data_IF_709180964524
#
_entry.id   IF_709180964524
#
_cell.length_a   1.000
_cell.length_b   1.000
_cell.length_c   1.000
_cell.angle_alpha   90.00
_cell.angle_beta   90.00
_cell.angle_gamma   90.00
#
_symmetry.space_group_name_H-M   'P 1'
#
loop_
_entity.id
_entity.type
_entity.pdbx_description
1 polymer ?
#
# COMPACT_ATOMS: atom_id res chain seq x y z
N UNK A 1 4.28 12.68 1.14
CA UNK A 1 3.90 13.62 0.29
C UNK A 1 2.48 13.79 -0.55
N UNK A 2 2.69 12.00 -0.88
CA UNK A 2 1.36 11.97 -1.84
C UNK A 2 0.16 11.49 -1.08
N UNK A 3 0.04 11.65 0.17
CA UNK A 3 -1.48 12.01 0.92
C UNK A 3 -1.98 13.48 0.75
N UNK A 4 -0.99 14.26 0.77
CA UNK A 4 -1.26 15.63 1.32
C UNK A 4 -1.69 16.44 -0.11
N UNK A 5 -1.09 15.78 -1.29
CA UNK A 5 -1.62 15.98 -2.47
C UNK A 5 -2.97 15.18 -2.92
N UNK A 6 -3.10 13.75 -2.59
CA UNK A 6 -4.76 13.52 -3.10
C UNK A 6 -5.34 14.07 -2.25
N UNK A 7 -5.18 14.49 -1.03
CA UNK A 7 -6.51 15.09 -0.34
C UNK A 7 -6.83 16.53 -0.79
N UNK A 8 -5.89 17.32 -1.39
CA UNK A 8 -6.29 18.92 -2.11
C UNK A 8 -6.74 18.45 -3.38
N UNK A 9 -6.43 17.02 -3.69
CA UNK A 9 -7.31 17.30 -5.39
C UNK A 9 -8.09 16.47 -5.83
N UNK A 10 -8.93 16.03 -3.99
CA UNK A 10 -10.24 15.24 -3.99
C UNK A 10 -11.26 16.55 -4.47
N UNK A 11 -10.68 18.22 -4.42
CA UNK A 11 -11.72 18.98 -4.05
C UNK A 11 -11.49 20.30 -5.08
N UNK A 12 -10.37 19.71 -6.40
CA UNK A 12 -10.26 20.57 -7.35
C UNK A 12 -11.20 20.88 -8.56
N UNK A 13 -12.28 20.57 -7.92
CA UNK A 13 -13.49 20.90 -8.83
C UNK A 13 -14.37 22.22 -8.01
N UNK A 14 -14.04 22.10 -6.74
CA UNK A 14 -14.27 23.31 -6.00
C UNK A 14 -13.70 23.81 -4.80
N UNK A 15 -12.87 24.40 -5.39
CA UNK A 15 -12.08 25.03 -4.09
C UNK A 15 -12.23 25.95 -3.13
N UNK A 16 -12.03 25.84 -2.09
CA UNK A 16 -12.38 26.67 -0.93
C UNK A 16 -10.86 27.62 -0.50
N UNK A 17 -10.75 28.78 -0.02
CA UNK A 17 -9.77 29.39 0.53
C UNK A 17 -8.57 28.84 1.59
N UNK A 18 -9.29 27.75 2.31
CA UNK A 18 -8.45 26.75 3.34
C UNK A 18 -7.50 25.94 2.09
N UNK A 19 -8.50 25.80 1.20
CA UNK A 19 -7.72 24.20 0.31
C UNK A 19 -6.42 25.36 -0.73
N UNK A 20 -6.68 26.12 -1.31
CA UNK A 20 -5.64 26.91 -1.66
C UNK A 20 -4.63 27.34 -0.95
N UNK A 21 -4.90 27.60 0.21
CA UNK A 21 -3.55 27.85 0.86
C UNK A 21 -2.82 26.63 1.58
N UNK A 22 -3.38 25.27 1.68
CA UNK A 22 -2.98 24.39 1.33
C UNK A 22 -1.89 24.05 0.25
N UNK A 23 -2.52 24.10 -0.74
CA UNK A 23 -2.01 23.86 -2.39
C UNK A 23 -0.45 24.95 -2.65
N UNK A 24 -0.98 26.02 -2.11
CA UNK A 24 0.52 27.06 -1.90
C UNK A 24 1.48 26.28 -0.68
N UNK A 25 0.83 25.83 0.58
CA UNK A 25 2.38 25.32 1.65
C UNK A 25 2.80 23.81 0.37
N UNK A 26 2.10 22.96 0.03
CA UNK A 26 2.67 21.85 -0.91
C UNK A 26 3.57 22.55 -2.05
N UNK A 27 2.90 23.43 -2.75
CA UNK A 27 4.15 23.71 -3.80
C UNK A 27 5.34 24.50 -3.44
N UNK A 28 5.47 25.77 -1.68
CA UNK A 28 6.06 25.92 -1.42
C UNK A 28 7.15 25.25 -0.84
N UNK A 29 6.61 23.92 -0.11
CA UNK A 29 7.21 22.49 0.38
C UNK A 29 8.47 21.97 -0.91
N UNK A 30 7.86 22.18 -1.65
CA UNK A 30 8.76 21.45 -3.42
C UNK A 30 9.66 21.98 -3.39
N UNK A 31 9.19 23.87 -3.75
CA UNK A 31 10.19 24.56 -4.26
C UNK A 31 11.40 24.89 -2.92
N UNK A 32 11.11 24.25 -2.05
CA UNK A 32 12.09 24.40 -0.65
C UNK A 32 12.79 23.00 -0.83
N UNK A 33 12.49 22.29 -1.49
CA UNK A 33 13.11 20.97 -1.39
C UNK A 33 13.57 20.44 -2.78
N UNK A 34 13.62 21.33 -3.46
CA UNK A 34 14.56 20.92 -4.53
C UNK A 34 15.41 20.92 -4.75
N UNK A 35 16.39 20.84 -4.29
CA UNK A 35 17.95 19.99 -4.20
C UNK A 35 18.18 19.32 -3.20
N UNK A 36 16.75 18.26 -2.76
CA UNK A 36 16.89 17.05 -2.04
C UNK A 36 16.58 16.19 -3.26
N UNK A 37 17.71 15.16 -2.36
CA UNK A 37 17.38 14.17 -3.87
C UNK A 37 17.15 12.78 -2.86
N UNK A 38 16.70 11.22 -3.48
CA UNK A 38 16.91 10.10 -2.84
C UNK A 38 17.99 9.55 -3.20
N UNK A 39 18.80 9.16 -1.96
CA UNK A 39 20.15 8.15 -2.43
C UNK A 39 20.27 6.64 -2.33
N UNK A 40 19.94 6.20 -3.38
CA UNK A 40 19.74 4.49 -3.51
C UNK A 40 20.87 4.17 -3.03
N UNK A 41 21.53 3.23 -2.04
CA UNK A 41 22.13 2.32 -1.87
C UNK A 41 21.99 1.14 -0.94
N UNK A 42 22.20 -0.08 -1.40
CA UNK A 42 22.10 -1.63 -1.53
C UNK A 42 22.32 -1.69 -0.17
N UNK A 43 20.98 -2.00 0.72
CA UNK A 43 21.29 -2.26 2.47
C UNK A 43 21.79 -3.98 2.04
N UNK A 44 23.05 -4.46 2.64
CA UNK A 44 23.23 -6.03 2.43
C UNK A 44 22.45 -7.04 3.31
N UNK A 45 22.42 -6.74 4.27
CA UNK A 45 21.41 -7.38 5.46
C UNK A 45 19.68 -7.06 5.08
N UNK A 46 19.19 -5.97 3.90
CA UNK A 46 17.90 -5.73 3.47
C UNK A 46 17.35 -7.21 2.74
N UNK A 47 16.21 -7.14 2.89
CA UNK A 47 15.31 -7.77 1.97
C UNK A 47 14.90 -7.73 0.80
N UNK A 48 15.40 -8.11 -0.70
CA UNK A 48 15.32 -7.80 -1.71
C UNK A 48 13.82 -6.97 -1.88
N UNK A 49 12.95 -7.44 -1.60
CA UNK A 49 11.64 -6.75 -1.64
C UNK A 49 10.62 -6.16 -0.46
N UNK A 50 10.44 -5.29 -0.17
CA UNK A 50 9.49 -5.07 1.35
C UNK A 50 8.77 -4.43 1.13
N UNK A 51 7.60 -4.78 1.51
CA UNK A 51 6.40 -4.10 1.15
C UNK A 51 5.63 -3.67 2.61
N UNK A 52 5.01 -2.44 2.84
CA UNK A 52 4.32 -2.07 3.81
C UNK A 52 2.84 -1.69 3.25
N UNK A 53 1.73 -2.24 4.07
CA UNK A 53 0.58 -1.90 3.78
C UNK A 53 -0.31 -1.21 4.76
N UNK A 54 -0.88 -0.13 4.53
CA UNK A 54 -1.73 0.53 5.67
C UNK A 54 -3.09 0.91 4.74
N UNK A 55 -4.19 0.86 5.56
CA UNK A 55 -5.52 1.63 5.38
C UNK A 55 -6.54 2.62 6.29
N UNK A 56 -6.58 3.92 5.83
CA UNK A 56 -7.30 4.40 6.84
C UNK A 56 -8.67 4.00 6.69
N UNK A 57 -9.40 3.83 7.98
CA UNK A 57 -10.79 3.21 7.89
C UNK A 57 -12.03 4.14 7.77
N UNK A 58 -12.95 4.22 7.05
CA UNK A 58 -14.11 5.38 7.41
C UNK A 58 -13.95 6.64 7.75
N UNK A 59 -12.73 7.37 7.54
CA UNK A 59 -12.57 8.81 7.55
C UNK A 59 -12.48 9.43 6.76
N UNK A 60 -13.17 9.49 5.66
CA UNK A 60 -14.05 10.42 4.81
C UNK A 60 -15.49 10.24 5.04
N UNK A 61 -16.01 11.69 5.40
CA UNK A 61 -17.16 11.94 6.26
C UNK A 61 -18.12 11.75 4.79
N UNK A 62 -17.81 12.13 3.60
CA UNK A 62 -18.50 12.79 2.62
C UNK A 62 -18.82 11.02 2.06
N UNK A 63 -18.04 10.46 1.49
CA UNK A 63 -18.50 8.80 0.84
C UNK A 63 -17.92 7.75 1.78
N UNK A 64 -17.51 7.99 2.86
CA UNK A 64 -17.10 6.49 3.83
C UNK A 64 -16.00 6.00 2.81
N UNK A 65 -15.22 6.23 1.83
CA UNK A 65 -14.50 5.34 1.58
C UNK A 65 -13.01 5.52 1.74
N UNK A 66 -12.15 4.35 2.43
CA UNK A 66 -10.60 3.89 2.44
C UNK A 66 -9.95 4.64 1.83
N UNK A 67 -8.70 4.94 2.52
CA UNK A 67 -7.67 5.35 1.72
C UNK A 67 -6.32 4.67 1.55
N UNK A 68 -6.05 3.76 0.97
CA UNK A 68 -5.32 2.78 1.16
C UNK A 68 -3.53 3.66 0.64
N UNK A 69 -2.88 3.13 1.78
CA UNK A 69 -1.12 3.33 1.63
C UNK A 69 -0.49 2.52 1.61
N UNK A 70 0.85 2.42 0.65
CA UNK A 70 1.68 1.59 0.28
C UNK A 70 2.81 1.96 0.15
N UNK A 71 4.28 1.42 1.00
CA UNK A 71 5.31 1.53 0.43
C UNK A 71 5.86 0.72 0.44
N UNK A 72 6.97 0.21 -1.04
CA UNK A 72 7.76 -0.60 -1.40
C UNK A 72 8.97 -0.21 -1.25
N UNK A 73 9.61 -1.31 -1.05
CA UNK A 73 11.39 -0.80 -0.80
C UNK A 73 11.94 -1.98 -1.23
N UNK A 74 13.16 -1.87 -1.99
CA UNK A 74 14.88 -2.45 -2.54
C UNK A 74 15.55 -2.42 -1.91
N UNK A 75 16.25 -3.41 -1.31
CA UNK A 75 17.15 -3.36 -0.50
C UNK A 75 17.13 -2.20 0.05
N UNK A 76 16.44 -2.12 0.95
CA UNK A 76 16.12 -1.20 1.91
C UNK A 76 16.06 0.28 1.58
N UNK A 77 15.43 0.45 0.54
CA UNK A 77 15.24 1.98 -0.22
C UNK A 77 13.93 2.08 -0.71
N UNK A 78 13.10 3.12 -0.59
CA UNK A 78 12.07 3.24 -0.86
C UNK A 78 11.64 3.13 -2.35
N UNK A 79 11.07 2.75 -3.55
CA UNK A 79 11.12 2.75 -5.21
C UNK A 79 9.97 2.93 -5.49
N UNK A 80 8.75 2.84 -4.50
CA UNK A 80 7.50 2.90 -5.14
C UNK A 80 6.49 3.42 -3.72
N UNK A 81 5.77 3.69 -3.63
CA UNK A 81 4.68 4.70 -2.77
C UNK A 81 3.27 4.65 -3.79
N UNK A 82 2.09 4.10 -2.28
CA UNK A 82 0.78 4.78 -3.08
C UNK A 82 -0.02 5.56 -2.33
N UNK A 83 -0.38 6.13 -2.27
CA UNK A 83 -1.99 6.54 -1.77
C UNK A 83 -2.75 6.73 -2.58
N UNK A 84 -3.94 6.09 -2.73
CA UNK A 84 -5.04 6.06 -3.31
C UNK A 84 -6.76 5.63 -2.41
N UNK A 85 -7.39 6.67 -2.76
CA UNK A 85 -8.69 6.21 -2.10
C UNK A 85 -9.50 5.16 -3.20
N UNK A 86 -9.96 4.00 -2.28
CA UNK A 86 -10.69 2.77 -2.55
C UNK A 86 -12.01 3.23 -3.48
N UNK A 87 -12.03 2.16 -4.41
CA UNK A 87 -13.17 2.47 -5.04
C UNK A 87 -14.31 2.02 -4.65
N UNK A 88 -14.53 1.04 -4.00
CA UNK A 88 -15.12 0.51 -2.83
C UNK A 88 -15.47 0.68 -1.28
N UNK A 89 -16.06 1.22 -0.85
CA UNK A 89 -16.37 1.21 0.50
C UNK A 89 -16.58 0.23 1.51
N UNK A 90 -15.30 -0.07 2.31
CA UNK A 90 -15.03 -1.52 2.66
C UNK A 90 -15.84 -1.52 4.35
N UNK A 91 -16.52 -2.35 4.33
CA UNK A 91 -17.15 -2.62 5.86
C UNK A 91 -16.99 -2.76 6.85
N UNK A 92 -15.07 -3.18 7.47
CA UNK A 92 -14.42 -2.92 8.57
C UNK A 92 -12.99 -2.48 7.93
N UNK A 93 -12.49 -2.15 8.96
CA UNK A 93 -10.70 -2.22 8.76
C UNK A 93 -10.34 -3.22 8.33
N UNK A 94 -10.78 -4.44 8.22
CA UNK A 94 -10.17 -5.69 8.01
C UNK A 94 -10.07 -5.61 6.69
N UNK A 95 -10.86 -5.54 5.71
CA UNK A 95 -11.78 -5.22 4.61
C UNK A 95 -10.86 -3.96 3.84
N UNK A 96 -10.57 -3.22 4.61
CA UNK A 96 -9.55 -1.60 4.25
C UNK A 96 -8.51 -1.82 3.90
N UNK A 97 -8.17 -3.00 4.83
CA UNK A 97 -6.42 -3.27 5.14
C UNK A 97 -5.92 -4.07 3.78
N UNK A 98 -7.02 -5.37 3.97
CA UNK A 98 -7.13 -6.28 2.96
C UNK A 98 -6.77 -5.71 1.16
N UNK A 99 -7.68 -3.94 0.70
CA UNK A 99 -7.52 -4.01 -0.36
C UNK A 99 -6.13 -3.19 -0.44
N UNK A 100 -5.40 -2.90 0.53
CA UNK A 100 -4.35 -2.12 0.44
C UNK A 100 -3.26 -3.07 0.23
N UNK A 101 -3.28 -4.21 1.00
CA UNK A 101 -2.39 -4.83 1.45
C UNK A 101 -2.51 -5.40 -0.47
N UNK A 102 -3.74 -5.99 -0.67
CA UNK A 102 -4.16 -6.30 -2.32
C UNK A 102 -3.12 -5.70 -3.58
N UNK A 103 -3.48 -4.37 -3.31
CA UNK A 103 -3.13 -3.33 -4.29
C UNK A 103 -1.23 -3.09 -4.09
N UNK A 104 -1.11 -3.34 -3.18
CA UNK A 104 0.62 -3.23 -2.36
C UNK A 104 1.15 -4.66 -2.91
N UNK A 105 0.76 -6.29 -2.88
CA UNK A 105 1.48 -6.77 -3.51
C UNK A 105 1.21 -7.37 -5.00
N UNK A 106 0.38 -7.06 -6.06
CA UNK A 106 0.24 -7.02 -7.18
C UNK A 106 1.90 -5.67 -7.43
N UNK A 107 1.76 -4.29 -7.05
CA UNK A 107 2.46 -4.23 -7.12
C UNK A 107 4.33 -4.23 -6.94
N UNK A 108 4.20 -4.83 -5.94
CA UNK A 108 5.52 -5.82 -5.15
C UNK A 108 5.83 -7.39 -6.09
N UNK A 109 4.89 -7.37 -6.99
CA UNK A 109 5.31 -8.95 -7.95
C UNK A 109 5.51 -8.43 -8.89
N UNK A 110 5.34 -6.98 -9.92
CA UNK A 110 5.85 -6.03 -10.69
C UNK A 110 7.06 -6.42 -10.46
N UNK A 111 7.47 -5.25 -9.11
CA UNK A 111 9.02 -4.84 -8.75
C UNK A 111 9.68 -5.90 -8.79
N UNK A 112 9.56 -7.19 -8.09
CA UNK A 112 10.18 -8.45 -7.88
C UNK A 112 10.42 -9.15 -9.05
N UNK A 113 9.19 -9.22 -10.13
CA UNK A 113 9.73 -10.07 -11.41
C UNK A 113 10.91 -8.57 -12.49
N UNK A 114 10.40 -7.54 -12.37
CA UNK A 114 11.30 -6.58 -12.97
C UNK A 114 13.20 -6.90 -12.60
N UNK A 115 12.92 -6.97 -11.10
CA UNK A 115 14.44 -7.68 -10.68
C UNK A 115 14.98 -8.51 -10.71
N UNK A 116 14.58 -9.37 -10.70
CA UNK A 116 14.70 -11.30 -11.30
C UNK A 116 15.19 -10.55 -13.06
N UNK A 117 14.70 -10.06 -13.66
CA UNK A 117 14.75 -10.10 -15.03
C UNK A 117 16.31 -9.47 -14.97
N UNK A 118 16.30 -8.22 -14.03
CA UNK A 118 17.47 -7.02 -14.58
C UNK A 118 18.47 -8.00 -13.96
N UNK A 119 18.81 -8.82 -12.95
CA UNK A 119 19.66 -8.73 -11.95
C UNK A 119 20.72 -10.86 -12.36
N UNK A 120 19.16 -11.52 -13.40
CA UNK A 120 19.47 -13.02 -14.17
C UNK A 120 19.25 -14.06 -12.80
N UNK A 121 18.69 -13.42 -11.37
CA UNK A 121 18.69 -13.91 -10.11
C UNK A 121 17.21 -14.50 -9.78
N UNK A 122 17.21 -15.54 -9.23
CA UNK A 122 15.57 -16.12 -8.76
C UNK A 122 15.59 -15.06 -7.38
N UNK A 123 14.90 -14.34 -6.79
CA UNK A 123 14.20 -13.86 -5.58
C UNK A 123 14.09 -14.42 -4.55
N UNK A 124 13.79 -14.01 -3.12
CA UNK A 124 12.93 -15.18 -2.54
C UNK A 124 11.39 -14.47 -2.40
N UNK A 125 10.61 -14.57 -1.55
CA UNK A 125 8.84 -14.23 -1.35
C UNK A 125 9.24 -12.69 -0.74
N UNK A 126 8.29 -12.03 -1.22
CA UNK A 126 7.96 -10.34 -1.18
C UNK A 126 7.61 -10.55 0.67
N UNK A 127 8.60 -9.91 1.49
CA UNK A 127 8.00 -9.65 2.26
C UNK A 127 7.18 -8.52 2.60
N UNK A 128 5.78 -9.40 3.06
CA UNK A 128 4.50 -7.69 3.14
C UNK A 128 4.41 -7.75 4.65
N UNK A 129 4.49 -6.26 5.54
CA UNK A 129 4.23 -5.56 6.45
C UNK A 129 2.57 -5.31 6.54
N UNK A 130 1.66 -6.19 7.18
CA UNK A 130 0.17 -5.40 7.67
C UNK A 130 -0.30 -4.84 9.33
N UNK A 131 -0.25 -4.06 9.12
CA UNK A 131 -0.91 -3.26 10.25
C UNK A 131 -1.60 -3.69 11.51
N UNK A 132 -2.54 -5.13 10.51
CA UNK A 132 -3.77 -5.43 11.05
C UNK A 132 -3.17 -6.74 11.23
N UNK A 133 -4.02 -7.48 12.90
CA UNK A 133 -3.35 -8.64 12.97
C UNK A 133 -5.33 -9.74 12.13
N UNK A 134 -6.02 -9.17 12.03
CA UNK A 134 -7.81 -9.99 11.72
C UNK A 134 -7.15 -10.17 10.04
N UNK A 135 -6.16 -8.92 9.26
CA UNK A 135 -6.04 -9.51 8.10
C UNK A 135 -4.75 -10.49 7.90
N UNK A 136 -4.42 -10.62 8.67
CA UNK A 136 -2.95 -11.72 8.75
C UNK A 136 -3.20 -12.72 9.15
N UNK A 137 -4.29 -13.07 10.17
CA UNK A 137 -4.82 -14.05 10.27
C UNK A 137 -5.93 -14.61 9.29
N UNK A 138 -6.61 -13.96 8.81
CA UNK A 138 -7.33 -14.37 7.86
C UNK A 138 -6.40 -14.64 6.47
N UNK A 139 -5.38 -14.23 6.23
CA UNK A 139 -4.65 -14.63 4.68
C UNK A 139 -4.03 -16.13 5.33
N UNK A 140 -3.15 -16.19 6.74
CA UNK A 140 -2.14 -17.39 7.38
C UNK A 140 -3.26 -18.40 7.41
N UNK A 141 -4.33 -17.76 8.54
CA UNK A 141 -5.05 -19.21 9.28
C UNK A 141 -6.65 -19.91 8.08
N UNK A 142 -6.87 -19.14 6.99
CA UNK A 142 -8.25 -19.28 6.16
C UNK A 142 -9.03 -19.41 6.71
N UNK A 143 -9.32 -19.17 7.90
CA UNK A 143 -10.55 -19.22 8.89
C UNK A 143 -12.20 -18.60 8.05
N UNK A 144 -12.55 -18.97 7.09
CA UNK A 144 -13.71 -18.89 5.96
C UNK A 144 -14.96 -18.50 7.52
N UNK A 145 -15.44 -17.71 7.05
CA UNK A 145 -16.94 -17.80 8.25
C UNK A 145 -17.69 -18.12 7.10
N UNK A 146 -18.88 -18.45 7.37
CA UNK A 146 -20.24 -18.64 6.03
C UNK A 146 -20.78 -17.10 6.17
N UNK A 147 -20.95 -16.45 7.38
CA UNK A 147 -20.93 -14.96 7.40
C UNK A 147 -20.16 -14.19 6.84
N UNK A 148 -19.00 -14.48 6.35
CA UNK A 148 -18.41 -13.50 5.22
C UNK A 148 -17.56 -13.52 3.93
N UNK A 149 -18.59 -14.76 3.06
CA UNK A 149 -17.59 -15.05 1.59
C UNK A 149 -17.66 -14.24 0.94
N UNK A 150 -17.94 -12.89 1.06
CA UNK A 150 -17.83 -11.87 0.26
C UNK A 150 -16.20 -11.56 0.59
N UNK A 151 -16.44 -11.36 1.63
CA UNK A 151 -14.66 -10.92 2.32
C UNK A 151 -13.60 -11.92 2.08
N UNK A 152 -14.10 -13.33 2.09
CA UNK A 152 -13.41 -14.59 1.94
C UNK A 152 -12.58 -15.02 0.27
N UNK A 153 -14.01 -14.29 -0.50
CA UNK A 153 -13.57 -13.95 -1.85
C UNK A 153 -12.36 -12.78 -2.33
N UNK A 154 -12.67 -12.43 -1.58
CA UNK A 154 -11.36 -10.73 -1.92
C UNK A 154 -10.14 -11.92 -1.71
N UNK A 155 -10.28 -12.33 -0.27
CA UNK A 155 -8.90 -12.82 0.31
C UNK A 155 -8.10 -13.97 -0.28
N UNK A 156 -8.94 -14.73 -1.27
CA UNK A 156 -8.41 -15.98 -1.92
C UNK A 156 -7.38 -16.04 -2.96
N UNK A 157 -6.95 -14.83 -3.73
CA UNK A 157 -5.93 -14.25 -4.49
C UNK A 157 -4.91 -14.42 -3.50
N UNK A 158 -4.71 -13.84 -2.21
CA UNK A 158 -3.62 -13.59 -1.21
C UNK A 158 -3.44 -14.78 -0.47
N UNK A 159 -4.42 -15.61 -0.35
CA UNK A 159 -4.33 -16.60 0.60
C UNK A 159 -3.14 -18.03 -0.52
N UNK A 160 -3.50 -18.13 -1.99
CA UNK A 160 -3.00 -18.68 -3.10
C UNK A 160 -1.48 -18.17 -2.81
N UNK A 161 -1.48 -16.88 -2.95
CA UNK A 161 -0.06 -16.30 -2.85
C UNK A 161 1.12 -17.05 -2.05
N UNK A 162 0.71 -16.66 -0.48
CA UNK A 162 1.04 -17.09 0.75
C UNK A 162 1.24 -18.62 0.64
N UNK A 163 0.38 -19.16 0.42
CA UNK A 163 0.62 -20.89 0.14
C UNK A 163 1.46 -21.47 -0.77
N UNK A 164 1.96 -20.85 -1.41
CA UNK A 164 3.16 -20.95 -2.80
C UNK A 164 4.03 -20.33 -2.48
N UNK A 165 4.27 -20.06 -1.34
CA UNK A 165 5.60 -19.10 -0.91
C UNK A 165 6.35 -17.88 -1.63
N UNK A 166 4.84 -17.20 -2.47
CA UNK A 166 5.81 -16.15 -3.08
C UNK A 166 5.23 -14.93 -2.16
N UNK A 167 4.58 -15.00 -1.37
CA UNK A 167 4.58 -13.75 -0.19
C UNK A 167 4.52 -14.47 1.07
N UNK A 168 5.44 -13.61 2.06
CA UNK A 168 5.56 -14.07 3.72
C UNK A 168 5.08 -12.44 4.28
N UNK A 169 3.77 -12.49 4.96
CA UNK A 169 3.23 -11.78 5.82
C UNK A 169 3.63 -11.78 7.28
N UNK A 170 4.25 -10.64 7.42
CA UNK A 170 4.27 -9.98 9.06
C UNK A 170 3.62 -8.79 9.16
N UNK A 171 3.25 -9.01 10.97
CA UNK A 171 2.59 -7.74 11.31
C UNK A 171 3.71 -6.51 11.34
#
# INVERSE_FOLDING_TARGET
MAFAVNQVAAYASKLKVFHWTAVKQILRYIAGTTDMTLTYRRQEDATPVELFSAADWANNTEDRKSISGVLLKVYGNAVSWITRRQTVVAKSSTAAEFIAASIGIEEARWVRMLMQTLMDNPLPAIQAHIDNQSTIARIVNGRSSDAQKTIDCMFFGMKDAHKRGEVDINY
#
